data_IF_595127169958
#
_entry.id   IF_595127169958
#
_cell.length_a   1.000
_cell.length_b   1.000
_cell.length_c   1.000
_cell.angle_alpha   90.00
_cell.angle_beta   90.00
_cell.angle_gamma   90.00
#
_symmetry.space_group_name_H-M   'P 1'
#
loop_
_entity.id
_entity.type
_entity.pdbx_description
1 polymer ?
#
# COMPACT_ATOMS: atom_id res chain seq x y z
N UNK A 1 20.68 -44.18 -0.64
CA UNK A 1 20.15 -45.68 -1.46
C UNK A 1 20.59 -47.01 -0.89
N UNK A 2 21.43 -47.55 -0.55
CA UNK A 2 21.45 -48.69 0.53
C UNK A 2 20.77 -48.93 1.92
N UNK A 3 20.29 -47.75 2.34
CA UNK A 3 20.02 -47.97 3.35
C UNK A 3 18.67 -47.87 3.46
N UNK A 4 17.45 -47.50 2.17
CA UNK A 4 16.11 -47.44 2.29
C UNK A 4 15.50 -48.87 2.40
N UNK A 5 14.32 -48.79 2.96
CA UNK A 5 14.23 -50.11 2.95
C UNK A 5 12.90 -50.56 1.85
N UNK A 6 12.80 -52.13 1.55
CA UNK A 6 12.12 -51.92 0.54
C UNK A 6 10.81 -51.88 0.84
N UNK A 7 10.13 -51.42 -0.35
CA UNK A 7 8.30 -51.66 -0.11
C UNK A 7 7.93 -52.96 -1.03
N UNK A 8 7.47 -54.05 -0.39
CA UNK A 8 6.97 -55.09 -0.82
C UNK A 8 7.90 -56.38 -0.79
N UNK A 9 8.95 -56.13 0.30
CA UNK A 9 9.59 -57.31 0.81
C UNK A 9 10.29 -57.64 -0.26
N UNK A 10 11.07 -57.30 -1.57
CA UNK A 10 12.08 -57.91 -2.61
C UNK A 10 13.38 -57.69 -1.94
N UNK A 11 14.33 -58.35 -2.46
CA UNK A 11 15.89 -58.11 -1.94
C UNK A 11 16.01 -57.48 -2.22
N UNK A 12 16.79 -56.35 -1.60
CA UNK A 12 17.12 -54.96 -2.34
C UNK A 12 16.65 -53.69 -1.21
N UNK A 13 17.90 -52.64 -1.76
CA UNK A 13 17.20 -51.53 -1.22
C UNK A 13 15.82 -50.39 -1.59
N UNK A 14 15.33 -49.90 -1.31
CA UNK A 14 13.70 -49.30 -1.46
C UNK A 14 14.29 -47.75 -1.85
N UNK A 15 13.76 -47.41 -3.34
CA UNK A 15 13.93 -46.16 -4.23
C UNK A 15 12.59 -45.08 -3.93
N UNK A 16 12.64 -44.11 -3.12
CA UNK A 16 11.69 -43.19 -3.38
C UNK A 16 11.55 -42.46 -4.59
N UNK A 17 10.13 -41.45 -5.02
CA UNK A 17 10.12 -41.48 -6.56
C UNK A 17 11.14 -39.78 -6.47
N UNK A 18 10.75 -39.04 -5.54
CA UNK A 18 11.19 -37.60 -4.77
C UNK A 18 11.66 -37.69 -3.87
N UNK A 19 13.04 -37.00 -3.94
CA UNK A 19 13.53 -36.94 -1.98
C UNK A 19 14.27 -35.20 -1.94
N UNK A 20 13.91 -34.95 -1.18
CA UNK A 20 14.26 -33.34 -1.20
C UNK A 20 15.33 -33.52 -0.15
N UNK A 21 16.75 -33.46 -0.74
CA UNK A 21 18.06 -33.88 0.81
C UNK A 21 18.48 -32.20 1.13
N UNK A 22 18.82 -32.45 2.12
CA UNK A 22 19.21 -31.19 2.62
C UNK A 22 19.26 -29.45 2.58
N UNK A 23 17.90 -29.35 2.58
CA UNK A 23 16.96 -28.35 2.00
C UNK A 23 17.83 -27.06 3.13
N UNK A 24 17.71 -27.52 4.14
CA UNK A 24 18.39 -26.68 5.47
C UNK A 24 19.38 -26.49 5.71
N UNK A 25 20.74 -27.25 5.04
CA UNK A 25 22.29 -27.58 5.38
C UNK A 25 22.47 -28.41 7.22
N UNK A 26 21.67 -29.15 7.25
CA UNK A 26 21.88 -30.04 8.10
C UNK A 26 22.26 -31.33 7.70
N UNK A 27 21.88 -32.19 6.65
CA UNK A 27 22.78 -33.56 6.54
C UNK A 27 21.19 -34.22 6.12
N UNK A 28 20.18 -33.89 6.20
CA UNK A 28 18.78 -34.44 6.69
C UNK A 28 17.97 -34.83 5.08
N UNK A 29 17.31 -35.64 5.45
CA UNK A 29 16.31 -35.88 4.34
C UNK A 29 14.69 -34.89 4.38
N UNK A 30 14.89 -33.92 4.02
CA UNK A 30 13.04 -32.73 4.48
C UNK A 30 12.54 -33.21 3.69
N UNK A 31 12.04 -33.95 2.59
CA UNK A 31 10.63 -33.92 1.96
C UNK A 31 11.09 -35.79 1.11
N UNK A 32 9.97 -36.30 1.41
CA UNK A 32 10.04 -37.61 0.27
C UNK A 32 8.62 -37.66 -0.15
N UNK A 33 8.33 -38.02 -1.66
CA UNK A 33 7.20 -37.58 -2.29
C UNK A 33 7.36 -39.36 -3.00
N UNK A 34 6.00 -39.73 -2.98
CA UNK A 34 6.01 -40.86 -3.73
C UNK A 34 4.69 -40.98 -4.37
N UNK A 35 5.09 -41.03 -5.99
CA UNK A 35 4.48 -41.21 -6.69
C UNK A 35 3.61 -42.74 -7.40
N UNK A 36 2.66 -42.23 -7.96
CA UNK A 36 2.16 -43.42 -8.69
C UNK A 36 1.21 -42.71 -10.38
N UNK A 37 1.42 -43.64 -10.50
CA UNK A 37 0.92 -43.70 -12.28
C UNK A 37 -0.72 -43.76 -12.26
N UNK A 38 -0.78 -43.08 -13.46
CA UNK A 38 -2.78 -43.10 -13.83
C UNK A 38 -3.29 -44.54 -13.68
N UNK A 39 -2.40 -45.45 -13.81
CA UNK A 39 -2.67 -47.17 -14.16
C UNK A 39 -2.90 -47.74 -12.58
N UNK A 40 -2.11 -47.05 -11.71
CA UNK A 40 -2.23 -47.75 -10.31
C UNK A 40 -3.58 -47.76 -9.32
N UNK A 41 -4.45 -47.93 -8.72
CA UNK A 41 -5.17 -47.60 -7.97
C UNK A 41 -4.62 -48.05 -6.48
N UNK A 42 -2.91 -48.14 -6.06
CA UNK A 42 -2.39 -48.21 -4.64
C UNK A 42 -2.50 -46.87 -4.46
N UNK A 43 -2.62 -47.33 -2.82
CA UNK A 43 -2.34 -45.91 -1.87
C UNK A 43 -0.54 -45.53 -2.09
N UNK A 44 -0.30 -44.35 -2.13
CA UNK A 44 1.16 -43.73 -2.37
C UNK A 44 1.80 -43.95 -0.91
N UNK A 45 1.16 -43.57 0.04
CA UNK A 45 1.12 -43.21 1.76
C UNK A 45 1.98 -43.94 2.07
N UNK A 46 1.77 -45.31 1.94
CA UNK A 46 2.45 -46.20 3.17
C UNK A 46 4.13 -46.71 2.89
N UNK A 47 4.00 -46.67 1.02
CA UNK A 47 5.64 -46.82 0.77
C UNK A 47 6.66 -45.18 1.15
N UNK A 48 5.88 -44.07 1.05
CA UNK A 48 6.36 -42.65 1.03
C UNK A 48 7.06 -42.90 2.88
N UNK A 49 6.03 -43.34 3.85
CA UNK A 49 5.89 -43.88 5.30
C UNK A 49 7.29 -44.53 5.61
N UNK A 50 7.07 -45.81 4.61
CA UNK A 50 8.22 -46.54 4.77
C UNK A 50 9.38 -46.15 4.39
N UNK A 51 10.20 -45.45 3.02
CA UNK A 51 10.97 -44.87 2.74
C UNK A 51 11.41 -43.77 3.75
N UNK A 52 10.25 -42.95 4.61
CA UNK A 52 11.10 -42.02 5.63
C UNK A 52 11.44 -42.74 7.07
N UNK A 53 11.41 -43.98 6.95
CA UNK A 53 12.34 -44.76 8.33
C UNK A 53 13.66 -44.85 8.01
N UNK A 54 14.22 -44.41 6.96
CA UNK A 54 15.80 -43.93 6.88
C UNK A 54 16.20 -43.37 7.82
N UNK A 55 15.00 -42.09 8.07
CA UNK A 55 15.57 -40.89 8.93
C UNK A 55 16.23 -41.44 10.48
N UNK A 56 15.46 -42.40 10.74
CA UNK A 56 16.06 -43.14 11.92
C UNK A 56 17.42 -44.07 11.94
N UNK A 57 17.97 -44.04 10.43
CA UNK A 57 19.17 -44.87 10.11
C UNK A 57 20.09 -43.40 10.63
N UNK A 58 19.58 -41.91 9.72
CA UNK A 58 20.73 -41.06 10.08
C UNK A 58 20.82 -40.49 10.83
N UNK A 59 20.05 -40.51 11.93
CA UNK A 59 19.76 -39.87 13.49
C UNK A 59 19.04 -38.48 12.79
N UNK A 60 18.51 -38.41 11.65
CA UNK A 60 17.62 -37.30 11.57
C UNK A 60 16.05 -37.65 11.06
N UNK A 61 15.33 -37.14 11.68
CA UNK A 61 13.52 -37.89 11.06
C UNK A 61 13.46 -37.01 9.66
N UNK A 62 12.76 -37.68 8.78
CA UNK A 62 12.15 -37.31 7.74
C UNK A 62 10.78 -36.64 8.64
N UNK A 63 10.19 -35.59 7.59
CA UNK A 63 9.45 -34.50 8.89
C UNK A 63 8.33 -35.00 8.01
N UNK A 64 8.63 -35.08 7.07
CA UNK A 64 7.49 -34.48 6.10
C UNK A 64 7.04 -36.09 4.56
N UNK A 65 6.12 -36.43 4.18
CA UNK A 65 6.57 -37.50 3.49
C UNK A 65 4.62 -36.77 2.80
N UNK A 66 4.96 -37.34 1.24
CA UNK A 66 4.03 -36.75 0.00
C UNK A 66 3.47 -37.81 -0.21
N UNK A 67 2.29 -38.48 -0.48
CA UNK A 67 1.61 -39.14 -1.22
C UNK A 67 0.80 -38.25 -2.47
N UNK A 68 1.76 -38.70 -3.92
CA UNK A 68 0.79 -38.06 -4.89
C UNK A 68 -0.06 -39.53 -5.55
N UNK A 69 -0.87 -39.18 -5.57
CA UNK A 69 -1.63 -39.45 -6.95
C UNK A 69 -2.45 -39.39 -7.88
N UNK A 70 -2.54 -39.36 -9.18
CA UNK A 70 -2.55 -38.22 -10.22
C UNK A 70 -4.56 -38.04 -10.19
N UNK A 71 -5.36 -39.28 -10.01
CA UNK A 71 -6.22 -38.79 -9.04
C UNK A 71 -7.34 -38.35 -8.69
N UNK A 72 -6.32 -38.24 -7.09
CA UNK A 72 -6.81 -37.70 -5.84
C UNK A 72 -5.94 -36.82 -5.68
N UNK A 73 -6.18 -35.82 -4.19
CA UNK A 73 -5.27 -34.27 -3.59
C UNK A 73 -4.29 -34.98 -3.61
N UNK A 74 -3.03 -34.27 -3.08
CA UNK A 74 -2.12 -34.56 -2.10
C UNK A 74 -2.44 -34.76 -1.16
N UNK A 75 -1.75 -35.93 -0.52
CA UNK A 75 -1.83 -36.38 0.77
C UNK A 75 -0.42 -35.97 1.17
N UNK A 76 -0.31 -34.61 1.98
CA UNK A 76 0.63 -34.26 3.00
C UNK A 76 0.63 -34.44 4.13
N UNK A 77 1.64 -35.42 4.71
CA UNK A 77 1.79 -35.71 5.98
C UNK A 77 3.02 -35.35 6.72
N UNK A 78 2.82 -34.84 7.85
CA UNK A 78 4.16 -34.49 9.00
C UNK A 78 4.11 -35.74 10.20
N UNK A 79 5.56 -35.85 10.45
CA UNK A 79 5.73 -36.53 11.53
C UNK A 79 5.39 -35.91 12.84
N UNK A 80 4.28 -36.40 13.76
CA UNK A 80 3.59 -35.97 14.82
C UNK A 80 4.73 -36.59 16.02
N UNK A 81 3.99 -35.91 17.22
CA UNK A 81 4.69 -36.05 18.40
C UNK A 81 5.05 -37.53 19.13
N UNK A 82 3.53 -38.39 18.75
CA UNK A 82 3.47 -39.96 18.49
C UNK A 82 4.52 -40.70 17.98
N UNK A 83 4.81 -40.42 16.85
CA UNK A 83 5.94 -41.07 15.63
C UNK A 83 5.03 -41.39 14.17
N UNK A 84 3.76 -41.14 14.61
CA UNK A 84 2.91 -41.10 13.29
C UNK A 84 2.93 -40.15 12.15
N UNK A 85 2.93 -40.18 10.71
CA UNK A 85 2.88 -39.31 9.85
C UNK A 85 0.73 -38.92 9.99
N UNK A 86 1.04 -37.70 9.95
CA UNK A 86 -0.73 -37.27 10.61
C UNK A 86 -0.75 -36.13 9.12
N UNK A 87 -1.95 -35.83 8.74
CA UNK A 87 -2.04 -34.50 7.82
C UNK A 87 -1.35 -33.15 8.37
N UNK A 88 -1.23 -32.66 7.45
CA UNK A 88 -0.67 -31.32 8.08
C UNK A 88 -1.97 -30.47 7.46
N UNK A 89 -2.58 -29.45 8.82
CA UNK A 89 -3.84 -29.15 8.63
C UNK A 89 -3.12 -27.54 8.99
N UNK A 90 -3.71 -26.62 8.09
CA UNK A 90 -3.07 -25.27 8.43
C UNK A 90 -5.07 -24.28 8.75
N UNK A 91 -5.06 -23.60 9.69
CA UNK A 91 -6.06 -22.66 9.53
C UNK A 91 -7.26 -23.77 9.69
N UNK A 92 -6.94 -25.15 10.06
CA UNK A 92 -8.34 -26.03 9.91
C UNK A 92 -8.83 -26.89 8.96
N UNK A 93 -8.22 -26.32 7.95
CA UNK A 93 -7.95 -27.30 6.70
C UNK A 93 -6.94 -27.87 6.34
N UNK A 94 -6.92 -29.38 5.81
CA UNK A 94 -6.16 -30.34 4.91
C UNK A 94 -5.17 -29.69 4.02
N UNK A 95 -3.69 -29.78 4.34
CA UNK A 95 -3.29 -28.94 3.39
C UNK A 95 -3.04 -30.14 2.10
N UNK A 96 -3.54 -30.33 0.77
CA UNK A 96 -3.88 -30.84 -0.16
C UNK A 96 -2.87 -30.87 -1.56
N UNK A 97 -1.93 -29.44 -1.70
CA UNK A 97 -1.26 -29.04 -2.82
C UNK A 97 -0.21 -28.95 -2.13
N UNK A 98 1.04 -29.08 -3.13
CA UNK A 98 2.43 -28.38 -3.17
C UNK A 98 2.71 -27.10 -2.23
N UNK A 99 3.64 -27.00 -1.38
CA UNK A 99 3.68 -25.39 -0.54
C UNK A 99 5.04 -25.14 -0.42
N UNK A 100 5.24 -24.03 -0.44
CA UNK A 100 6.49 -23.39 -0.28
C UNK A 100 7.31 -23.50 0.78
N UNK A 101 8.48 -22.78 0.81
CA UNK A 101 9.61 -22.85 1.92
C UNK A 101 9.31 -22.60 3.15
N UNK A 102 8.33 -21.42 3.01
CA UNK A 102 7.61 -21.29 4.43
C UNK A 102 6.62 -22.18 5.01
N UNK A 103 6.48 -22.92 4.63
CA UNK A 103 5.79 -23.52 5.11
C UNK A 103 6.39 -25.15 5.69
N UNK A 104 7.65 -25.05 5.05
CA UNK A 104 8.43 -26.61 4.95
C UNK A 104 9.00 -25.91 6.46
N UNK A 105 9.75 -24.98 6.59
CA UNK A 105 10.33 -23.53 7.47
C UNK A 105 9.66 -24.01 8.83
N UNK A 106 7.83 -23.68 8.40
CA UNK A 106 7.00 -23.73 9.50
C UNK A 106 6.88 -25.15 10.41
N UNK A 107 6.90 -26.17 9.49
CA UNK A 107 7.01 -27.34 9.97
C UNK A 107 8.41 -27.87 10.68
N UNK A 108 9.32 -27.73 10.28
CA UNK A 108 10.88 -28.21 10.87
C UNK A 108 11.14 -27.11 12.19
N UNK A 109 10.45 -25.91 12.32
CA UNK A 109 11.34 -25.36 13.48
C UNK A 109 9.91 -25.56 14.48
N UNK A 110 9.15 -26.57 14.05
CA UNK A 110 8.15 -26.63 15.53
C UNK A 110 8.04 -28.28 14.94
N UNK A 111 8.72 -28.97 15.45
CA UNK A 111 8.84 -30.55 15.68
C UNK A 111 7.22 -31.31 16.01
N UNK A 112 6.80 -32.30 15.66
CA UNK A 112 5.67 -32.97 15.97
C UNK A 112 4.77 -31.78 16.04
N UNK A 113 4.59 -30.98 15.41
CA UNK A 113 3.31 -30.49 15.27
C UNK A 113 2.85 -30.29 14.00
N UNK A 114 1.12 -31.11 13.62
CA UNK A 114 0.63 -31.25 12.46
C UNK A 114 -0.64 -30.35 12.46
N UNK A 115 -0.80 -29.29 12.97
CA UNK A 115 -2.34 -28.20 12.86
C UNK A 115 -1.47 -26.96 13.82
N UNK A 116 -1.38 -26.00 12.33
CA UNK A 116 -0.67 -25.07 12.56
C UNK A 116 -1.83 -23.76 12.59
N UNK A 117 -2.40 -22.51 13.92
CA UNK A 117 -3.07 -21.69 13.59
C UNK A 117 -2.43 -20.42 13.17
N UNK A 118 -2.31 -19.91 11.42
CA UNK A 118 -1.53 -18.82 11.18
C UNK A 118 -2.94 -17.65 11.10
N UNK A 119 -2.52 -16.68 12.31
CA UNK A 119 -2.52 -15.53 12.25
C UNK A 119 -1.82 -14.56 10.81
N UNK A 120 -3.08 -13.86 10.54
CA UNK A 120 -2.40 -13.08 9.08
C UNK A 120 -1.82 -12.11 10.47
N UNK A 121 -0.48 -11.44 10.21
CA UNK A 121 0.40 -10.70 10.65
C UNK A 121 -0.08 -9.35 9.94
N UNK A 122 -0.94 -8.40 10.70
CA UNK A 122 -1.42 -7.15 10.01
C UNK A 122 -0.14 -6.52 10.30
N UNK A 123 0.65 -5.94 9.93
CA UNK A 123 1.68 -4.85 10.54
C UNK A 123 0.62 -3.69 11.16
N UNK A 124 0.76 -2.89 12.28
CA UNK A 124 0.38 -1.92 12.74
C UNK A 124 -0.07 -1.12 11.42
N UNK A 125 -1.42 -0.43 11.18
CA UNK A 125 -1.61 0.50 9.80
C UNK A 125 -0.93 1.50 10.38
N UNK A 126 -0.24 2.44 9.45
CA UNK A 126 -0.10 3.26 9.33
C UNK A 126 -0.90 4.79 10.01
N UNK A 127 -0.61 5.25 11.26
CA UNK A 127 -1.81 5.88 11.95
C UNK A 127 -1.35 7.16 11.66
N UNK A 128 -2.89 8.02 11.92
CA UNK A 128 -2.68 9.53 11.87
C UNK A 128 -1.80 10.03 13.23
N UNK A 129 -1.23 8.99 14.07
CA UNK A 129 -0.14 9.54 14.69
C UNK A 129 1.57 9.50 14.18
N UNK A 130 1.92 8.80 13.24
CA UNK A 130 2.60 8.20 12.49
C UNK A 130 2.98 9.28 11.43
N UNK A 131 1.57 9.53 10.61
CA UNK A 131 2.07 10.62 9.89
C UNK A 131 2.10 12.22 10.48
N UNK A 132 1.64 12.48 11.84
CA UNK A 132 1.95 13.92 12.49
C UNK A 132 3.41 13.99 12.72
N UNK A 133 4.24 12.73 13.14
CA UNK A 133 5.65 12.28 13.55
C UNK A 133 6.40 12.58 12.26
N UNK A 134 5.83 12.20 11.06
CA UNK A 134 6.85 12.56 9.89
C UNK A 134 6.68 14.26 9.45
N UNK A 135 4.93 15.11 9.70
CA UNK A 135 5.06 16.21 9.44
C UNK A 135 5.86 16.89 10.39
N UNK A 136 6.23 16.58 11.94
CA UNK A 136 6.91 17.15 12.94
C UNK A 136 8.01 17.56 12.41
N UNK A 137 8.91 15.92 11.97
CA UNK A 137 10.47 15.96 11.55
C UNK A 137 10.66 16.90 10.15
N UNK A 138 9.22 17.00 9.35
CA UNK A 138 9.49 18.06 7.94
C UNK A 138 9.65 19.47 8.37
N UNK A 139 8.96 20.01 9.29
CA UNK A 139 8.58 21.09 10.01
C UNK A 139 10.19 21.41 10.64
N UNK A 140 10.63 20.51 11.29
CA UNK A 140 12.30 20.89 11.64
C UNK A 140 12.99 21.31 10.21
N UNK A 141 13.06 20.38 9.42
CA UNK A 141 14.19 20.86 8.16
C UNK A 141 13.36 22.49 8.11
N UNK A 142 11.69 22.56 7.19
CA UNK A 142 11.22 23.91 7.05
C UNK A 142 11.74 24.80 7.77
N UNK A 143 12.17 25.25 9.37
CA UNK A 143 12.47 26.03 10.02
C UNK A 143 13.93 26.61 9.41
N UNK A 144 14.75 25.65 9.04
CA UNK A 144 15.99 25.65 8.17
C UNK A 144 15.86 26.10 7.05
N UNK A 145 15.17 26.21 6.16
CA UNK A 145 14.97 26.30 5.12
C UNK A 145 14.73 27.18 4.60
N UNK A 146 15.38 29.15 4.13
CA UNK A 146 15.06 30.25 4.03
C UNK A 146 13.89 30.66 3.57
N UNK A 147 13.58 29.46 2.24
CA UNK A 147 12.87 29.44 1.32
C UNK A 147 11.26 29.58 1.87
N UNK A 148 11.43 28.41 2.65
CA UNK A 148 9.81 28.29 3.32
C UNK A 148 9.74 28.31 4.61
N UNK A 149 10.93 28.84 5.63
CA UNK A 149 10.44 29.20 6.96
C UNK A 149 9.60 30.41 7.45
N UNK A 150 8.56 30.58 8.37
CA UNK A 150 7.39 31.54 8.80
C UNK A 150 7.02 32.13 7.59
N UNK A 151 6.52 30.64 6.66
CA UNK A 151 5.42 30.96 5.72
C UNK A 151 4.55 29.98 5.73
N UNK A 152 3.35 29.39 6.83
CA UNK A 152 2.73 28.73 7.09
C UNK A 152 1.77 28.16 6.05
N UNK A 153 1.51 29.14 4.93
CA UNK A 153 0.49 28.63 3.66
C UNK A 153 1.59 28.18 2.64
N UNK A 154 2.78 28.56 2.42
CA UNK A 154 3.70 28.30 1.69
C UNK A 154 4.39 26.43 1.88
N UNK A 155 4.27 26.17 3.49
CA UNK A 155 4.80 24.98 4.11
C UNK A 155 4.07 23.70 4.31
N UNK A 156 2.54 24.78 4.54
CA UNK A 156 1.68 23.63 4.04
C UNK A 156 0.93 23.20 2.39
N UNK A 157 1.49 23.46 1.62
CA UNK A 157 1.39 23.73 -0.10
C UNK A 157 2.45 22.65 -0.37
N UNK A 158 3.64 23.27 0.22
CA UNK A 158 5.26 22.45 -0.18
C UNK A 158 4.98 20.90 0.53
N UNK A 159 4.59 20.77 1.73
CA UNK A 159 4.13 19.33 2.25
C UNK A 159 3.16 18.29 1.87
N UNK A 160 2.09 19.12 1.27
CA UNK A 160 1.21 18.78 0.37
C UNK A 160 1.59 17.97 -0.99
N UNK A 161 2.35 19.27 -1.80
CA UNK A 161 2.61 18.65 -3.14
C UNK A 161 3.67 17.51 -3.05
N UNK A 162 4.97 17.63 -2.06
CA UNK A 162 5.56 16.38 -1.91
C UNK A 162 5.10 15.15 -1.49
N UNK A 163 4.34 15.29 -0.58
CA UNK A 163 3.60 13.77 -0.42
C UNK A 163 2.76 13.43 -1.60
N UNK A 164 1.91 14.53 -2.80
CA UNK A 164 1.00 14.14 -3.76
C UNK A 164 2.38 13.14 -4.85
N UNK A 165 3.50 14.34 -4.61
CA UNK A 165 4.62 13.57 -5.52
C UNK A 165 5.49 12.36 -5.51
N UNK A 166 5.39 12.17 -4.31
CA UNK A 166 5.87 10.54 -3.58
C UNK A 166 4.43 9.38 -4.16
N UNK A 167 3.38 9.84 -3.77
CA UNK A 167 2.27 8.62 -4.32
C UNK A 167 2.29 8.53 -5.63
N UNK A 168 2.55 9.92 -6.88
CA UNK A 168 2.84 10.21 -8.11
C UNK A 168 3.99 9.54 -8.39
N UNK A 169 4.55 9.16 -7.71
CA UNK A 169 6.22 8.63 -7.86
C UNK A 169 5.58 7.22 -8.12
N UNK A 170 5.17 6.35 -7.26
CA UNK A 170 4.82 5.42 -6.37
C UNK A 170 3.81 4.65 -7.49
N UNK A 171 2.78 5.23 -7.99
CA UNK A 171 1.87 5.37 -8.69
C UNK A 171 2.34 4.44 -10.41
N UNK A 172 3.60 5.48 -10.67
CA UNK A 172 4.15 4.77 -11.40
C UNK A 172 5.02 3.72 -11.33
N UNK A 173 5.03 3.23 -10.79
CA UNK A 173 6.09 1.59 -10.35
C UNK A 173 7.26 2.20 -9.78
N UNK A 174 7.50 3.11 -9.48
CA UNK A 174 9.07 3.56 -9.23
C UNK A 174 9.27 3.52 -7.27
N UNK A 175 9.97 3.03 -6.87
CA UNK A 175 10.15 3.28 -5.66
C UNK A 175 10.69 4.63 -5.46
N UNK A 176 10.09 5.28 -4.18
CA UNK A 176 10.18 6.78 -3.59
C UNK A 176 11.48 7.20 -3.02
N UNK A 177 12.45 6.18 -2.53
CA UNK A 177 13.68 6.20 -2.38
C UNK A 177 14.80 6.20 -3.54
N UNK A 178 14.38 5.72 -4.90
CA UNK A 178 15.02 6.25 -6.09
C UNK A 178 15.41 8.04 -6.49
N UNK A 179 15.07 8.37 -5.71
CA UNK A 179 15.27 10.05 -5.51
C UNK A 179 16.38 10.08 -4.70
N UNK A 180 17.46 10.12 -5.34
CA UNK A 180 18.77 10.20 -4.46
C UNK A 180 19.52 11.95 -4.54
N UNK A 181 18.89 13.01 -5.87
CA UNK A 181 19.84 14.00 -6.04
C UNK A 181 18.72 14.72 -6.30
N UNK A 182 18.95 16.34 -5.74
CA UNK A 182 18.05 17.60 -6.15
C UNK A 182 17.57 17.43 -7.83
N UNK A 183 18.45 16.65 -8.42
CA UNK A 183 18.46 16.61 -9.94
C UNK A 183 16.58 15.82 -9.96
N UNK A 184 16.91 14.64 -9.35
CA UNK A 184 16.25 13.60 -9.33
C UNK A 184 14.49 13.88 -9.17
N UNK A 185 14.72 14.35 -8.14
CA UNK A 185 13.55 15.52 -7.26
C UNK A 185 13.17 16.16 -8.24
N UNK A 186 14.03 17.13 -8.70
CA UNK A 186 13.47 18.27 -9.96
C UNK A 186 12.51 17.82 -11.22
N UNK A 187 13.77 16.49 -11.72
CA UNK A 187 13.05 15.56 -12.66
C UNK A 187 11.42 15.22 -12.99
N UNK A 188 11.12 14.73 -11.66
CA UNK A 188 9.76 14.09 -11.62
C UNK A 188 9.15 14.80 -10.98
N UNK A 189 9.23 16.03 -10.16
CA UNK A 189 8.50 16.98 -10.16
C UNK A 189 7.54 17.92 -11.92
N UNK A 190 8.93 18.02 -12.35
CA UNK A 190 9.02 18.99 -13.90
C UNK A 190 7.91 18.16 -14.88
N UNK A 191 8.00 16.71 -14.68
CA UNK A 191 7.00 16.10 -15.16
C UNK A 191 5.68 16.06 -14.90
N UNK A 192 5.02 17.08 -13.92
CA UNK A 192 3.60 17.88 -13.71
C UNK A 192 3.69 19.09 -13.67
N UNK A 193 4.94 19.79 -13.67
CA UNK A 193 4.36 21.38 -13.56
C UNK A 193 5.69 21.87 -14.53
N UNK A 194 6.00 21.24 -15.23
CA UNK A 194 6.88 22.03 -16.53
C UNK A 194 6.28 22.50 -17.77
N UNK A 195 6.10 23.30 -17.96
CA UNK A 195 5.40 23.76 -19.49
C UNK A 195 5.81 22.68 -20.42
N UNK A 196 7.33 22.44 -20.39
CA UNK A 196 8.06 21.97 -21.52
C UNK A 196 8.07 20.68 -21.12
N UNK A 197 8.64 20.61 -20.63
CA UNK A 197 8.55 18.64 -19.91
C UNK A 197 7.66 17.75 -19.55
N UNK A 198 6.84 18.35 -18.93
CA UNK A 198 5.34 17.67 -18.30
C UNK A 198 4.60 16.44 -19.37
N UNK A 199 4.26 15.26 -18.51
CA UNK A 199 3.61 14.11 -19.44
C UNK A 199 1.94 15.15 -19.19
N UNK A 200 1.34 14.92 -20.34
CA UNK A 200 0.06 15.34 -20.48
C UNK A 200 -1.26 14.81 -19.64
N UNK A 201 -0.80 13.75 -19.31
CA UNK A 201 -1.59 13.07 -18.24
C UNK A 201 -1.35 13.13 -16.79
N UNK A 202 -0.14 13.46 -16.74
CA UNK A 202 0.19 13.96 -15.34
C UNK A 202 -0.13 15.34 -15.11
N UNK A 203 0.42 16.38 -16.22
CA UNK A 203 -0.48 17.97 -16.14
C UNK A 203 -1.61 17.80 -15.97
N UNK A 204 -2.63 17.60 -16.45
CA UNK A 204 -4.18 17.48 -16.80
C UNK A 204 -4.47 17.32 -15.15
N UNK A 205 -4.15 15.80 -14.44
CA UNK A 205 -4.23 15.27 -13.40
C UNK A 205 -4.03 16.57 -12.40
N UNK A 206 -2.64 16.52 -12.12
CA UNK A 206 -2.43 16.77 -11.36
C UNK A 206 -1.58 18.20 -10.96
N UNK A 207 -1.67 18.99 -11.89
CA UNK A 207 -0.79 20.58 -11.67
C UNK A 207 -1.70 21.26 -10.50
N UNK A 208 -2.68 21.28 -10.24
CA UNK A 208 -3.38 22.01 -9.39
C UNK A 208 -3.16 22.03 -8.10
N UNK A 209 -2.34 20.76 -7.25
CA UNK A 209 -1.59 20.39 -6.24
C UNK A 209 0.24 21.00 -6.59
N UNK A 210 0.93 21.14 -7.47
CA UNK A 210 1.88 21.65 -7.71
C UNK A 210 1.94 23.28 -8.04
N UNK A 211 1.10 24.18 -8.40
CA UNK A 211 1.00 25.07 -9.11
C UNK A 211 -0.53 25.57 -8.34
N UNK A 212 -0.32 26.33 -7.84
CA UNK A 212 -1.82 27.42 -7.76
C UNK A 212 -1.66 28.80 -8.15
N UNK A 213 -2.37 29.71 -8.87
CA UNK A 213 -2.36 30.79 -9.65
C UNK A 213 -2.98 31.57 -9.14
N UNK A 214 -2.54 32.87 -9.30
CA UNK A 214 -3.31 34.21 -8.72
C UNK A 214 -4.27 34.30 -9.78
N UNK A 215 -5.48 35.67 -9.69
CA UNK A 215 -6.58 36.14 -10.35
C UNK A 215 -5.60 37.22 -11.68
N UNK A 216 -4.57 37.00 -11.36
CA UNK A 216 -3.19 37.80 -12.50
C UNK A 216 -3.30 36.59 -13.20
N UNK A 217 -3.24 36.39 -14.60
CA UNK A 217 -2.81 36.08 -15.96
C UNK A 217 -1.12 35.88 -15.80
N UNK A 218 -0.60 34.17 -15.53
CA UNK A 218 0.65 34.17 -15.57
C UNK A 218 1.34 34.24 -14.15
N UNK A 219 0.90 34.89 -13.31
CA UNK A 219 1.51 34.55 -11.90
C UNK A 219 0.79 33.45 -10.62
N UNK A 220 1.62 33.06 -10.26
CA UNK A 220 1.34 32.32 -9.12
C UNK A 220 1.33 32.46 -7.23
N UNK A 221 0.78 31.63 -6.41
CA UNK A 221 0.87 32.10 -5.02
C UNK A 221 1.77 31.44 -4.71
N UNK A 222 1.48 29.87 -5.16
CA UNK A 222 2.61 28.92 -5.12
C UNK A 222 2.98 28.10 -6.45
N UNK A 223 4.32 27.66 -6.07
CA UNK A 223 4.80 27.23 -7.82
C UNK A 223 5.70 25.74 -6.78
N UNK A 224 5.44 24.85 -6.80
CA UNK A 224 6.31 23.92 -6.04
C UNK A 224 7.78 23.68 -6.54
N UNK A 225 7.87 23.72 -8.17
CA UNK A 225 8.95 23.40 -9.14
C UNK A 225 9.90 24.69 -8.65
N UNK A 226 9.65 25.66 -8.74
CA UNK A 226 9.96 27.31 -8.32
C UNK A 226 10.85 27.17 -7.03
N UNK A 227 10.19 26.36 -6.10
CA UNK A 227 10.58 26.58 -5.12
C UNK A 227 11.68 25.67 -5.02
N UNK A 228 11.67 24.83 -4.93
CA UNK A 228 12.44 23.19 -5.20
C UNK A 228 13.83 23.92 -5.96
N UNK A 229 13.71 24.94 -7.11
CA UNK A 229 14.41 25.00 -7.94
C UNK A 229 15.51 26.28 -7.14
N UNK A 230 14.70 27.05 -6.35
CA UNK A 230 15.23 28.00 -5.70
C UNK A 230 16.05 27.30 -4.19
N UNK A 231 15.98 26.33 -3.55
CA UNK A 231 16.54 25.75 -2.91
C UNK A 231 17.63 25.12 -3.24
N UNK A 232 17.52 24.56 -4.52
CA UNK A 232 18.92 24.03 -5.14
C UNK A 232 20.03 24.85 -5.80
N UNK A 233 19.15 26.11 -6.26
CA UNK A 233 20.19 27.14 -6.76
C UNK A 233 21.17 27.40 -5.01
N UNK A 234 20.50 28.04 -4.31
CA UNK A 234 21.47 28.50 -2.96
C UNK A 234 21.87 27.28 -2.43
N UNK A 235 21.36 25.85 -2.18
CA UNK A 235 22.16 24.83 -1.70
C UNK A 235 23.54 25.14 -2.49
N UNK A 236 23.37 25.22 -4.01
CA UNK A 236 24.76 24.74 -4.53
C UNK A 236 25.72 26.13 -4.43
N UNK A 237 25.17 27.54 -4.08
CA UNK A 237 26.04 28.68 -3.73
C UNK A 237 26.52 28.46 -2.43
N UNK A 238 26.29 27.74 -1.76
CA UNK A 238 26.22 27.73 -0.63
C UNK A 238 27.50 26.54 -0.43
N UNK A 239 27.43 25.57 -0.97
CA UNK A 239 28.88 24.57 -0.92
C UNK A 239 28.16 23.39 -0.39
N UNK A 240 26.73 23.16 -0.13
CA UNK A 240 25.94 22.30 0.83
C UNK A 240 25.20 21.04 -0.01
N UNK A 241 25.35 21.20 -1.35
CA UNK A 241 25.31 19.61 -1.93
C UNK A 241 26.67 20.11 -3.20
N UNK A 242 27.15 18.80 -3.49
CA UNK A 242 28.21 18.24 -4.80
C UNK A 242 27.39 17.43 -6.20
N UNK A 243 28.23 17.14 -6.89
CA UNK A 243 27.94 16.15 -7.68
C UNK A 243 28.04 14.86 -7.57
N UNK A 244 28.99 14.80 -6.15
CA UNK A 244 29.40 13.76 -5.40
C UNK A 244 28.41 13.42 -4.11
N UNK A 245 28.19 14.46 -3.39
CA UNK A 245 27.49 14.48 -2.18
C UNK A 245 26.30 15.28 -1.96
N UNK A 246 25.44 14.63 -1.93
CA UNK A 246 23.49 15.30 -1.58
C UNK A 246 23.53 15.44 -0.53
N UNK A 247 23.85 14.56 1.04
CA UNK A 247 23.24 14.38 2.26
C UNK A 247 23.30 15.52 2.96
N UNK A 248 23.82 16.79 3.03
CA UNK A 248 23.71 18.34 3.11
C UNK A 248 22.49 18.46 2.98
N UNK A 249 22.04 18.37 1.58
CA UNK A 249 20.26 18.92 1.23
C UNK A 249 19.34 18.86 1.90
N UNK A 250 18.71 19.66 2.56
CA UNK A 250 17.44 19.91 2.86
C UNK A 250 16.30 19.32 2.19
N UNK A 251 16.67 19.29 0.65
CA UNK A 251 15.31 18.65 -0.12
C UNK A 251 15.39 17.11 0.19
N UNK A 252 16.98 16.45 0.18
CA UNK A 252 17.00 15.31 0.09
C UNK A 252 17.03 14.93 1.55
N UNK A 253 16.86 15.27 2.59
CA UNK A 253 16.45 15.10 4.10
C UNK A 253 14.67 15.08 3.95
N UNK A 254 14.31 16.07 3.61
CA UNK A 254 12.64 16.01 2.85
C UNK A 254 12.37 14.70 2.64
N UNK A 255 12.93 14.25 1.20
CA UNK A 255 13.01 13.38 0.74
C UNK A 255 13.14 12.19 1.53
N UNK A 256 13.98 11.81 2.31
CA UNK A 256 14.13 10.46 3.27
C UNK A 256 13.29 10.63 4.52
N UNK A 257 12.60 11.78 5.08
CA UNK A 257 11.48 11.43 6.22
C UNK A 257 10.78 11.37 5.69
N UNK A 258 10.38 11.58 4.38
CA UNK A 258 8.77 10.96 3.50
C UNK A 258 8.92 9.55 2.83
N UNK A 259 9.85 8.89 2.76
CA UNK A 259 10.44 7.87 2.75
C UNK A 259 9.43 6.85 3.85
N UNK A 260 9.28 7.26 4.94
CA UNK A 260 8.96 6.50 6.18
C UNK A 260 7.19 6.80 5.92
N UNK A 261 6.48 7.24 5.35
CA UNK A 261 5.17 7.54 4.68
C UNK A 261 4.65 5.73 4.06
N UNK A 262 4.10 5.23 4.00
CA UNK A 262 3.93 3.77 3.51
C UNK A 262 3.40 4.18 1.83
N UNK A 263 3.40 2.91 0.85
CA UNK A 263 2.89 3.19 -0.47
C UNK A 263 1.92 3.21 -0.91
N UNK A 264 0.63 2.77 -0.04
CA UNK A 264 -0.55 2.03 -0.05
C UNK A 264 -1.59 3.80 0.68
N UNK A 265 -2.53 3.18 0.25
CA UNK A 265 -3.68 4.11 0.23
C UNK A 265 -3.99 4.18 1.89
N UNK A 266 -3.36 5.78 2.10
CA UNK A 266 -3.48 6.20 3.04
C UNK A 266 -4.64 6.60 4.04
N UNK A 267 -5.06 5.84 5.34
CA UNK A 267 -6.36 6.31 5.51
C UNK A 267 -6.56 7.07 6.62
N UNK A 268 -5.88 8.18 6.24
CA UNK A 268 -5.62 9.60 7.13
C UNK A 268 -6.21 10.66 6.30
N UNK A 269 -6.70 11.38 6.91
CA UNK A 269 -6.94 12.68 5.94
C UNK A 269 -5.46 13.97 5.97
N UNK A 270 -5.15 13.42 5.00
CA UNK A 270 -4.11 14.42 4.79
C UNK A 270 -3.38 15.75 5.08
N UNK A 271 -4.57 16.19 4.53
CA UNK A 271 -4.76 17.92 4.09
C UNK A 271 -5.08 18.03 5.96
N UNK A 272 -5.93 17.85 6.34
CA UNK A 272 -5.96 18.10 7.68
C UNK A 272 -5.23 17.77 8.83
N UNK A 273 -4.46 16.66 8.35
CA UNK A 273 -3.43 16.20 9.76
C UNK A 273 -2.23 17.61 9.51
N UNK A 274 -1.78 17.75 7.90
CA UNK A 274 -0.57 18.62 7.80
C UNK A 274 -1.59 19.86 8.07
N UNK A 275 -2.55 20.23 7.88
CA UNK A 275 -2.95 21.58 8.45
C UNK A 275 -2.72 21.62 9.76
N UNK A 276 -3.41 20.65 10.46
CA UNK A 276 -3.76 20.58 12.15
C UNK A 276 -1.88 20.64 13.11
N UNK A 277 -1.30 20.28 11.89
CA UNK A 277 0.56 20.34 12.33
C UNK A 277 1.09 21.09 12.00
N UNK A 278 1.19 21.86 10.79
CA UNK A 278 1.90 23.20 10.43
C UNK A 278 0.85 24.71 10.66
N UNK A 279 0.16 24.53 10.39
CA UNK A 279 -1.05 25.85 10.74
C UNK A 279 -0.52 26.42 12.11
N UNK A 280 -0.40 27.95 11.78
CA UNK A 280 -0.69 28.42 13.65
C UNK A 280 -2.03 29.15 13.89
N UNK A 281 -2.42 29.47 14.89
CA UNK A 281 -3.70 30.28 15.30
C UNK A 281 -4.06 31.36 14.66
N UNK A 282 -3.64 31.87 13.26
CA UNK A 282 -4.41 32.69 12.79
C UNK A 282 -4.49 32.14 11.48
N UNK A 283 -3.75 31.29 11.06
CA UNK A 283 -4.09 30.22 10.20
C UNK A 283 -5.30 29.48 9.96
N UNK A 284 -5.34 28.95 11.46
CA UNK A 284 -6.06 28.07 11.61
C UNK A 284 -7.99 28.94 11.85
N UNK A 285 -7.66 30.05 12.27
CA UNK A 285 -9.02 31.33 12.42
C UNK A 285 -9.44 31.56 10.73
N UNK A 286 -8.59 31.78 10.02
CA UNK A 286 -8.66 31.88 8.60
C UNK A 286 -9.29 30.78 8.17
N UNK A 287 -8.37 29.88 7.90
CA UNK A 287 -9.04 28.85 6.88
C UNK A 287 -9.69 27.71 7.67
N UNK A 288 -9.99 27.91 9.25
CA UNK A 288 -11.38 27.25 9.99
C UNK A 288 -12.54 27.42 9.44
N UNK A 289 -12.98 28.54 8.60
CA UNK A 289 -14.23 29.32 7.68
C UNK A 289 -14.77 28.00 6.69
N UNK A 290 -13.58 27.38 6.26
CA UNK A 290 -13.32 26.33 5.26
C UNK A 290 -13.39 24.50 6.02
N UNK A 291 -13.48 24.59 6.44
CA UNK A 291 -13.06 23.18 7.40
C UNK A 291 -14.47 22.92 8.53
N UNK A 292 -15.18 21.91 8.06
CA UNK A 292 -15.77 20.59 9.33
C UNK A 292 -15.03 19.76 10.10
N UNK A 293 -14.90 19.60 11.10
CA UNK A 293 -13.62 19.01 11.75
C UNK A 293 -14.51 17.04 11.42
N UNK A 294 -13.01 16.29 11.58
CA UNK A 294 -13.96 14.77 11.16
C UNK A 294 -14.97 14.40 11.83
N UNK A 295 -14.76 14.33 13.03
CA UNK A 295 -15.70 13.48 13.90
C UNK A 295 -17.39 14.13 13.53
N UNK A 296 -17.52 14.89 13.03
CA UNK A 296 -18.90 15.69 12.62
C UNK A 296 -18.99 15.33 11.46
N UNK A 297 -18.17 15.24 10.44
CA UNK A 297 -18.08 14.28 9.00
C UNK A 297 -18.85 13.21 9.06
N UNK A 298 -18.06 12.24 9.90
CA UNK A 298 -17.87 10.99 9.97
C UNK A 298 -19.22 10.69 10.45
N UNK A 299 -19.98 11.06 11.79
CA UNK A 299 -21.31 10.92 11.91
C UNK A 299 -22.39 11.09 11.03
N UNK A 300 -22.07 12.34 10.44
CA UNK A 300 -23.08 12.64 9.28
C UNK A 300 -23.06 11.77 8.40
N UNK A 301 -21.80 11.40 7.66
CA UNK A 301 -21.88 10.11 6.88
C UNK A 301 -22.60 8.90 6.78
N UNK A 302 -21.59 8.28 8.29
CA UNK A 302 -22.46 7.15 8.52
C UNK A 302 -24.42 7.22 8.71
N UNK A 303 -24.98 8.52 9.32
CA UNK A 303 -26.23 8.43 9.39
C UNK A 303 -26.98 8.45 7.70
N UNK A 304 -26.19 9.54 6.85
CA UNK A 304 -26.85 9.15 5.53
C UNK A 304 -26.86 8.35 4.54
N UNK A 305 -25.62 8.09 4.71
CA UNK A 305 -25.54 6.61 3.66
C UNK A 305 -25.68 5.55 4.34
N UNK A 306 -26.69 5.25 4.33
CA UNK A 306 -26.86 3.81 5.15
C UNK A 306 -26.50 2.56 3.74
N UNK A 307 -26.31 1.09 4.22
CA UNK A 307 -26.36 0.55 3.28
C UNK A 307 -26.99 0.17 2.41
N UNK A 308 -28.50 0.88 2.25
CA UNK A 308 -29.19 0.37 1.33
C UNK A 308 -29.59 1.45 0.30
N UNK A 309 -28.71 2.93 0.88
CA UNK A 309 -28.84 3.82 0.15
C UNK A 309 -27.43 4.02 -0.97
N UNK A 310 -26.26 3.30 -0.02
CA UNK A 310 -25.02 2.90 -0.83
C UNK A 310 -25.66 1.63 -1.71
N UNK A 311 -25.56 0.82 -1.15
CA UNK A 311 -26.52 -0.19 -2.41
C UNK A 311 -26.99 0.55 -4.13
N UNK A 312 -28.18 1.49 -3.65
CA UNK A 312 -28.70 1.87 -4.83
C UNK A 312 -27.84 2.91 -5.10
N UNK A 313 -27.16 3.55 -4.58
CA UNK A 313 -25.90 5.08 -5.41
C UNK A 313 -25.25 4.18 -6.10
N UNK A 314 -24.47 2.61 -6.12
CA UNK A 314 -23.62 1.48 -6.81
C UNK A 314 -24.03 1.11 -7.73
N UNK A 315 -25.68 0.46 -7.74
CA UNK A 315 -26.17 -0.30 -8.12
C UNK A 315 -27.00 0.54 -9.67
N UNK A 316 -27.34 1.51 -9.71
CA UNK A 316 -27.73 2.63 -10.21
C UNK A 316 -27.12 4.04 -10.73
N UNK A 317 -26.24 4.03 -10.16
CA UNK A 317 -25.00 4.92 -10.43
C UNK A 317 -25.08 6.55 -10.11
N UNK A 318 -26.29 6.82 -9.14
CA UNK A 318 -26.73 7.82 -8.50
C UNK A 318 -25.45 8.61 -8.17
N UNK A 319 -25.37 10.08 -8.40
CA UNK A 319 -24.72 11.18 -8.04
C UNK A 319 -24.77 11.75 -6.33
N UNK A 320 -23.47 11.29 -5.78
CA UNK A 320 -23.28 11.90 -4.54
C UNK A 320 -22.63 13.52 -4.59
N UNK A 321 -23.30 14.69 -4.50
CA UNK A 321 -23.12 15.91 -4.87
C UNK A 321 -22.53 16.26 -3.34
N UNK A 322 -21.45 17.23 -3.12
CA UNK A 322 -21.39 18.17 -2.25
C UNK A 322 -21.01 19.81 -2.71
N UNK A 323 -22.07 20.30 -2.77
CA UNK A 323 -22.07 21.65 -3.62
C UNK A 323 -21.24 22.88 -2.72
N UNK A 324 -20.70 22.65 -1.88
CA UNK A 324 -19.98 23.45 -1.18
C UNK A 324 -18.66 22.79 -0.71
N UNK A 325 -17.66 22.12 -1.06
CA UNK A 325 -17.09 21.15 -0.58
C UNK A 325 -15.63 21.88 -0.08
N UNK A 326 -15.52 23.05 -0.45
CA UNK A 326 -14.44 23.49 0.95
C UNK A 326 -13.33 22.66 0.87
N UNK A 327 -12.49 22.48 1.58
CA UNK A 327 -11.74 21.13 1.65
C UNK A 327 -11.60 19.78 1.87
N UNK A 328 -12.92 19.16 0.72
CA UNK A 328 -13.74 18.25 0.60
C UNK A 328 -13.67 17.16 1.96
N UNK A 329 -14.11 17.78 2.86
CA UNK A 329 -14.35 16.99 3.92
C UNK A 329 -15.42 15.63 3.95
N UNK A 330 -16.55 16.07 3.59
CA UNK A 330 -17.66 15.38 3.25
C UNK A 330 -17.53 14.31 1.98
N UNK A 331 -17.24 14.95 1.01
CA UNK A 331 -17.02 14.08 -0.42
C UNK A 331 -16.19 13.23 -0.39
N UNK A 332 -15.17 13.40 0.90
CA UNK A 332 -14.09 12.33 0.52
C UNK A 332 -14.57 11.16 2.14
N UNK A 333 -15.26 11.61 3.00
CA UNK A 333 -15.90 10.84 3.66
C UNK A 333 -16.75 10.14 3.54
N UNK A 334 -17.39 10.49 2.31
CA UNK A 334 -18.51 9.83 1.54
C UNK A 334 -18.37 8.71 0.58
N UNK A 335 -17.18 9.49 -0.08
CA UNK A 335 -16.22 7.98 -0.56
C UNK A 335 -15.74 6.75 -0.07
N UNK A 336 -15.02 7.57 0.86
CA UNK A 336 -14.29 6.21 1.89
C UNK A 336 -15.64 5.27 2.77
N UNK A 337 -16.63 5.88 2.90
CA UNK A 337 -18.00 4.58 3.65
C UNK A 337 -18.43 3.96 2.00
N UNK A 338 -18.27 4.90 0.83
CA UNK A 338 -19.11 3.86 -0.26
C UNK A 338 -17.57 2.71 -0.57
N UNK A 339 -16.90 3.11 -0.70
CA UNK A 339 -15.49 1.89 -0.66
C UNK A 339 -15.58 0.66 0.31
N UNK A 340 -15.73 1.17 1.12
CA UNK A 340 -15.81 -0.12 2.47
C UNK A 340 -16.46 -0.81 1.77
N UNK A 341 -18.27 -0.29 1.87
CA UNK A 341 -19.00 -1.18 1.38
C UNK A 341 -19.11 -1.90 0.21
N UNK A 342 -17.86 -1.26 -0.83
CA UNK A 342 -18.06 -2.26 -2.07
C UNK A 342 -16.65 -3.18 -1.80
N UNK A 343 -16.07 -2.77 -1.34
CA UNK A 343 -15.00 -4.02 -0.99
C UNK A 343 -15.29 -5.00 0.00
N UNK A 344 -16.25 -4.82 0.93
CA UNK A 344 -17.13 -6.25 1.04
C UNK A 344 -17.99 -6.75 0.24
N UNK A 345 -18.99 -5.69 0.00
CA UNK A 345 -19.89 -6.17 -1.42
C UNK A 345 -19.68 -6.44 -2.70
N UNK A 346 -18.92 -6.10 -3.13
CA UNK A 346 -18.44 -5.67 -4.76
C UNK A 346 -16.75 -6.07 -4.72
N UNK A 347 -16.25 -7.10 -4.32
CA UNK A 347 -14.72 -7.06 -4.31
C UNK A 347 -14.05 -7.42 -5.55
N UNK A 348 -15.06 -7.50 -6.86
CA UNK A 348 -14.17 -7.36 -8.35
C UNK A 348 -14.64 -5.54 -9.01
N UNK A 349 -15.42 -5.08 -7.98
CA UNK A 349 -15.31 -3.36 -8.96
C UNK A 349 -14.14 -1.86 -8.43
N UNK A 350 -14.12 -1.85 -10.12
CA UNK A 350 -12.97 -0.59 -9.84
C UNK A 350 -13.76 0.48 -9.36
N UNK A 351 -13.37 0.64 -7.95
CA UNK A 351 -13.99 1.81 -7.39
C UNK A 351 -13.75 3.00 -7.97
N UNK A 352 -12.46 3.24 -8.66
CA UNK A 352 -11.67 4.56 -9.09
C UNK A 352 -12.81 4.94 -10.18
N UNK A 353 -13.45 3.88 -10.97
CA UNK A 353 -14.19 4.30 -12.46
C UNK A 353 -15.87 4.19 -11.55
N UNK A 354 -15.73 4.08 -10.70
CA UNK A 354 -17.15 4.19 -10.09
C UNK A 354 -17.46 5.41 -9.15
N UNK A 355 -16.19 5.70 -9.04
CA UNK A 355 -16.02 7.02 -7.89
C UNK A 355 -16.06 9.07 -9.27
N UNK A 356 -15.43 8.18 -10.24
CA UNK A 356 -15.80 9.38 -11.37
C UNK A 356 -16.92 9.47 -11.63
N UNK A 357 -17.36 8.54 -11.36
CA UNK A 357 -19.09 8.43 -11.89
C UNK A 357 -20.12 9.24 -11.45
N UNK A 358 -19.93 8.90 -9.62
CA UNK A 358 -20.68 9.18 -8.96
C UNK A 358 -20.48 10.37 -7.95
N UNK A 359 -19.02 10.87 -7.98
CA UNK A 359 -18.58 11.88 -6.97
C UNK A 359 -18.42 13.38 -7.62
N UNK A 360 -19.58 14.47 -7.02
CA UNK A 360 -19.24 15.65 -7.74
C UNK A 360 -18.92 16.61 -6.52
N UNK A 361 -17.98 17.38 -6.93
CA UNK A 361 -17.71 18.73 -5.57
C UNK A 361 -17.27 19.89 -6.42
N UNK A 362 -18.17 20.79 -5.97
CA UNK A 362 -18.49 22.14 -6.14
C UNK A 362 -18.15 23.08 -4.97
N UNK A 363 -16.92 24.07 -5.45
CA UNK A 363 -16.71 25.39 -4.62
C UNK A 363 -16.37 26.82 -5.27
N UNK A 364 -17.28 27.53 -5.00
CA UNK A 364 -16.83 29.19 -5.42
C UNK A 364 -15.11 29.70 -5.30
N UNK A 365 -14.54 28.94 -4.21
CA UNK A 365 -12.98 29.50 -4.38
C UNK A 365 -12.42 28.29 -4.82
N UNK A 366 -11.13 28.66 -5.77
CA UNK A 366 -10.42 28.28 -6.59
C UNK A 366 -9.60 27.22 -5.15
N UNK A 367 -8.89 27.81 -4.72
CA UNK A 367 -8.25 27.20 -3.05
C UNK A 367 -8.58 26.11 -2.93
N UNK A 368 -9.93 26.24 -2.56
CA UNK A 368 -10.93 24.58 -1.80
C UNK A 368 -11.16 24.03 -3.07
N UNK A 369 -11.10 23.98 -4.38
CA UNK A 369 -11.14 23.06 -5.31
C UNK A 369 -10.13 22.57 -5.22
N UNK A 370 -9.04 23.47 -5.58
CA UNK A 370 -7.88 22.64 -5.34
C UNK A 370 -7.66 21.83 -4.19
N UNK A 371 -7.59 21.76 -3.19
CA UNK A 371 -8.13 21.35 -1.64
C UNK A 371 -8.56 19.99 -1.87
N UNK A 372 -9.78 20.22 -2.57
CA UNK A 372 -10.57 18.73 -2.52
C UNK A 372 -10.21 17.88 -3.31
N UNK A 373 -9.43 18.29 -4.70
CA UNK A 373 -9.03 17.04 -5.61
C UNK A 373 -8.22 16.36 -4.89
N UNK A 374 -7.19 17.52 -4.10
CA UNK A 374 -6.20 16.79 -3.38
C UNK A 374 -6.60 15.38 -2.31
N UNK A 375 -7.61 16.42 -1.58
CA UNK A 375 -8.07 15.10 -0.85
C UNK A 375 -8.94 14.19 -1.51
N UNK A 376 -9.74 14.27 -2.56
CA UNK A 376 -9.87 13.08 -3.54
C UNK A 376 -8.75 12.04 -3.69
N UNK A 377 -8.06 12.51 -4.50
CA UNK A 377 -6.67 11.88 -5.14
C UNK A 377 -5.81 11.10 -3.90
N UNK A 378 -5.90 11.64 -2.93
CA UNK A 378 -5.06 11.13 -1.86
C UNK A 378 -6.14 9.61 -1.02
N UNK A 379 -7.41 10.00 -1.10
CA UNK A 379 -8.26 9.04 -0.87
C UNK A 379 -8.33 7.88 -1.26
N UNK A 380 -7.88 7.75 -2.43
CA UNK A 380 -7.96 6.07 -3.17
C UNK A 380 -8.91 6.11 -4.55
N UNK A 381 -9.72 7.52 -4.45
CA UNK A 381 -10.96 7.43 -5.48
C UNK A 381 -10.15 7.54 -6.90
N UNK A 382 -9.59 8.63 -7.12
CA UNK A 382 -8.77 9.31 -8.90
C UNK A 382 -10.01 10.42 -8.64
N UNK A 383 -10.30 10.55 -10.14
CA UNK A 383 -10.42 11.67 -10.57
C UNK A 383 -12.64 11.68 -10.34
N UNK A 384 -13.18 12.04 -8.89
CA UNK A 384 -14.32 13.30 -9.09
C UNK A 384 -14.41 14.41 -9.66
N UNK A 385 -15.76 14.93 -10.07
CA UNK A 385 -15.72 15.61 -10.61
C UNK A 385 -15.82 16.71 -9.75
N UNK A 386 -14.43 17.69 -9.75
CA UNK A 386 -14.51 19.07 -8.58
C UNK A 386 -14.28 19.94 -9.73
N UNK A 387 -15.00 20.99 -9.19
CA UNK A 387 -15.02 22.11 -10.40
C UNK A 387 -15.18 23.58 -9.68
N UNK A 388 -14.50 24.65 -10.22
CA UNK A 388 -15.26 26.04 -9.62
C UNK A 388 -16.25 26.34 -10.38
N UNK A 389 -17.47 26.40 -9.38
CA UNK A 389 -18.92 26.67 -9.68
C UNK A 389 -19.35 27.46 -8.64
N UNK A 390 -19.86 28.66 -8.93
CA UNK A 390 -20.78 29.46 -8.02
C UNK A 390 -22.44 28.66 -7.87
N UNK A 391 -22.27 27.52 -6.77
CA UNK A 391 -23.67 26.83 -6.73
C UNK A 391 -24.78 27.06 -6.87
N UNK A 392 -24.87 28.49 -6.46
CA UNK A 392 -26.60 29.56 -6.68
C UNK A 392 -26.14 30.18 -7.86
N UNK A 393 -25.91 30.17 -8.81
CA UNK A 393 -26.16 30.66 -9.91
C UNK A 393 -26.02 30.20 -11.06
N UNK A 394 -25.25 29.01 -11.27
CA UNK A 394 -25.12 27.89 -12.21
C UNK A 394 -25.91 27.23 -12.45
N UNK A 395 -26.08 27.17 -14.14
CA UNK A 395 -26.84 25.99 -14.53
C UNK A 395 -26.43 24.47 -14.67
N UNK A 396 -26.22 24.00 -13.69
CA UNK A 396 -25.46 22.71 -13.54
C UNK A 396 -26.56 21.58 -14.27
N UNK A 397 -26.21 21.09 -15.35
CA UNK A 397 -26.99 20.27 -15.97
C UNK A 397 -26.80 18.71 -15.89
#
# INVERSE_FOLDING_TARGET
DQHFPSWHGESGAGKPDVMLFDYFGRGEISLIVEDKSFSSNDDPTPQAICYAAIGDYIGEPVRIIIGNHPKRQLDVRVLSKDGNYEPLIINGEKVTTFFGEEVLKLVYNNPGVTHFILNEHIDEAFSQQDFASVISKLKTVYRQTPEIQNHNNLSINFTVALVALQMIVRKQGKKWSDIRSTQDLRSEAGKICDEKRHSKTLYDKYKSIFVIENDEPGTDTFNFLVIVDSIDVRENQDGVTTIEDTSGSCLIKMVRILDEVPADHLDIDLFGEVYESLADKKTKKTLGEFFTRRHIIDAIVELFLREEDIERIVNQRLTVADTSCGTGGFITGSFKRIQRYCEEHYPNMDIKALANDIMIGYDINPESVGRTRINMTLAGDGFSDIQRVNTLTANIS
#
